data_IF_297528316219
#
_entry.id   IF_297528316219
#
_cell.length_a   1.000
_cell.length_b   1.000
_cell.length_c   1.000
_cell.angle_alpha   90.00
_cell.angle_beta   90.00
_cell.angle_gamma   90.00
#
_symmetry.space_group_name_H-M   'P 1'
#
loop_
_entity.id
_entity.type
_entity.pdbx_description
1 polymer ?
#
# COMPACT_ATOMS: atom_id res chain seq x y z
N UNK A 1 -29.32 -14.85 15.87
CA UNK A 1 -27.85 -15.10 16.21
C UNK A 1 -27.15 -15.17 14.98
N UNK A 2 -25.95 -14.22 15.43
CA UNK A 2 -25.65 -14.00 14.40
C UNK A 2 -24.30 -13.84 14.77
N UNK A 3 -23.07 -14.93 14.31
CA UNK A 3 -22.29 -15.26 15.02
C UNK A 3 -21.21 -14.06 14.20
N UNK A 4 -20.30 -13.24 14.71
CA UNK A 4 -18.91 -12.49 13.52
C UNK A 4 -17.62 -13.63 13.92
N UNK A 5 -16.88 -13.55 12.72
CA UNK A 5 -16.27 -14.43 12.52
C UNK A 5 -14.77 -13.92 13.75
N UNK A 6 -14.18 -15.33 13.99
CA UNK A 6 -13.20 -14.85 14.87
C UNK A 6 -11.75 -13.84 14.53
N UNK A 7 -11.37 -12.86 15.27
CA UNK A 7 -10.58 -11.80 14.37
C UNK A 7 -9.12 -11.87 13.91
N UNK A 8 -8.98 -11.93 12.36
CA UNK A 8 -7.81 -12.75 11.59
C UNK A 8 -7.07 -11.48 12.66
N UNK A 9 -5.79 -12.72 12.83
CA UNK A 9 -4.43 -11.79 13.74
C UNK A 9 -4.26 -10.56 12.38
N UNK A 10 -4.59 -9.64 11.89
CA UNK A 10 -4.00 -8.85 11.21
C UNK A 10 -3.17 -8.17 11.92
N UNK A 11 -1.98 -7.92 10.91
CA UNK A 11 -0.98 -7.34 11.83
C UNK A 11 -1.46 -5.62 11.93
N UNK A 12 -1.19 -5.25 13.05
CA UNK A 12 -1.11 -3.90 13.35
C UNK A 12 -0.80 -2.85 12.51
N UNK A 13 -1.37 -2.34 12.19
CA UNK A 13 -0.73 -0.67 11.41
C UNK A 13 0.58 -0.35 12.34
N UNK A 14 1.74 -0.35 11.10
CA UNK A 14 2.87 0.11 11.81
C UNK A 14 3.43 1.00 11.18
N UNK A 15 2.77 1.84 10.29
CA UNK A 15 3.07 3.09 9.35
C UNK A 15 2.20 3.84 9.47
N UNK A 16 2.60 5.39 9.44
CA UNK A 16 1.54 6.60 9.67
C UNK A 16 1.39 7.36 8.68
N UNK A 17 2.02 7.95 7.58
CA UNK A 17 2.26 8.02 6.21
C UNK A 17 2.06 7.49 4.87
N UNK A 18 1.58 7.61 4.43
CA UNK A 18 1.41 6.97 3.07
C UNK A 18 1.04 8.24 2.21
N UNK A 19 2.53 8.26 1.06
CA UNK A 19 2.30 8.72 -0.42
C UNK A 19 2.78 8.51 -1.42
N UNK A 20 2.51 9.16 -2.59
CA UNK A 20 2.72 8.65 -4.16
C UNK A 20 3.91 9.38 -4.72
N UNK A 21 4.32 8.70 -5.33
CA UNK A 21 5.60 9.13 -6.37
C UNK A 21 6.09 8.76 -7.31
N UNK A 22 6.88 9.24 -8.31
CA UNK A 22 7.17 8.33 -9.80
C UNK A 22 8.74 7.26 -8.59
N UNK A 23 8.03 6.55 -9.70
CA UNK A 23 9.17 5.47 -9.81
C UNK A 23 10.33 5.73 -10.34
N UNK A 24 11.41 5.22 -10.12
CA UNK A 24 12.95 4.99 -11.23
C UNK A 24 12.54 3.97 -12.53
N UNK A 25 12.59 4.91 -13.77
CA UNK A 25 12.61 3.89 -14.49
C UNK A 25 10.99 4.20 -15.25
N UNK A 26 10.09 5.19 -14.46
CA UNK A 26 8.92 5.32 -15.27
C UNK A 26 8.06 4.34 -14.24
N UNK A 27 6.53 4.99 -14.13
CA UNK A 27 5.38 4.86 -13.33
C UNK A 27 5.77 5.36 -12.10
N UNK A 28 4.60 4.91 -11.05
CA UNK A 28 4.22 5.41 -10.13
C UNK A 28 4.38 4.41 -8.85
N UNK A 29 4.97 4.68 -7.25
CA UNK A 29 5.08 3.72 -6.10
C UNK A 29 4.30 4.77 -4.83
N UNK A 30 3.85 4.01 -4.30
CA UNK A 30 3.30 4.06 -2.65
C UNK A 30 4.77 3.74 -2.11
N UNK A 31 4.98 5.06 -0.83
CA UNK A 31 5.61 4.94 0.20
C UNK A 31 4.84 4.90 1.43
N UNK A 32 5.48 3.62 2.28
CA UNK A 32 5.05 4.26 3.64
C UNK A 32 6.56 4.78 4.49
N UNK A 33 5.65 5.57 5.63
CA UNK A 33 6.94 6.66 6.20
C UNK A 33 8.27 6.63 5.27
N UNK A 34 7.89 7.06 3.56
CA UNK A 34 8.97 7.39 2.81
C UNK A 34 9.84 6.15 2.22
N UNK A 35 9.54 5.01 2.66
CA UNK A 35 9.74 3.58 1.86
C UNK A 35 8.54 2.92 1.23
N UNK A 36 9.73 2.85 -0.34
CA UNK A 36 8.73 2.19 -0.99
C UNK A 36 8.29 0.74 -0.67
N UNK A 37 6.91 0.06 -1.04
CA UNK A 37 6.36 -0.82 -0.93
C UNK A 37 6.79 -2.27 -1.46
N UNK A 38 6.48 -3.45 -0.94
CA UNK A 38 7.13 -4.56 -2.34
C UNK A 38 5.85 -5.67 -1.82
N UNK A 39 5.71 -5.89 -3.09
CA UNK A 39 4.28 -6.91 -3.35
C UNK A 39 4.85 -8.57 -2.19
N UNK A 40 4.08 -9.31 -2.02
CA UNK A 40 4.32 -10.64 -1.50
C UNK A 40 5.66 -11.45 -1.93
N UNK A 41 5.41 -10.93 -3.56
CA UNK A 41 6.34 -11.92 -4.04
C UNK A 41 8.05 -10.49 -3.91
N UNK A 42 7.84 -9.95 -2.81
CA UNK A 42 9.48 -9.12 -3.01
C UNK A 42 9.66 -8.09 -4.19
N UNK A 43 8.76 -8.43 -5.21
CA UNK A 43 9.13 -7.08 -5.98
C UNK A 43 8.57 -5.68 -5.45
N UNK A 44 9.04 -4.57 -6.26
CA UNK A 44 8.82 -3.33 -6.07
C UNK A 44 7.08 -2.79 -6.88
N UNK A 45 6.17 -2.52 -5.96
CA UNK A 45 4.84 -2.60 -6.21
C UNK A 45 4.97 -1.02 -7.10
N UNK A 46 5.01 -1.51 -8.87
CA UNK A 46 5.16 0.04 -9.53
C UNK A 46 3.70 0.21 -9.84
N UNK A 47 3.10 0.87 -10.51
CA UNK A 47 1.90 1.72 -10.58
C UNK A 47 2.01 2.14 -12.06
N UNK A 48 0.92 1.89 -13.17
CA UNK A 48 1.23 2.49 -15.05
C UNK A 48 0.63 3.74 -14.85
N UNK A 49 -0.08 4.18 -13.56
CA UNK A 49 -0.47 5.65 -13.53
C UNK A 49 -0.72 6.06 -12.47
N UNK A 50 -0.48 7.51 -11.97
CA UNK A 50 -0.52 8.41 -10.37
C UNK A 50 -2.37 8.09 -9.61
N UNK A 51 -3.46 8.12 -11.01
CA UNK A 51 -4.69 7.76 -10.16
C UNK A 51 -4.58 6.50 -9.74
N UNK A 52 -4.12 5.45 -10.16
CA UNK A 52 -4.24 4.04 -9.87
C UNK A 52 -3.71 3.85 -8.30
N UNK A 53 -2.24 4.74 -8.39
CA UNK A 53 -1.22 5.12 -7.14
C UNK A 53 -2.06 6.17 -6.15
N UNK A 54 -2.79 7.08 -6.44
CA UNK A 54 -3.82 7.68 -5.49
C UNK A 54 -4.78 6.83 -4.79
N UNK A 55 -5.48 6.10 -5.46
CA UNK A 55 -6.69 5.14 -5.32
C UNK A 55 -6.11 4.41 -4.04
N UNK A 56 -5.07 3.64 -4.81
CA UNK A 56 -4.83 2.17 -3.67
C UNK A 56 -4.04 3.40 -2.79
N UNK A 57 -3.61 4.39 -2.78
CA UNK A 57 -2.58 5.07 -1.36
C UNK A 57 -3.90 5.25 -0.19
N UNK A 58 -4.94 5.41 -0.87
CA UNK A 58 -6.33 6.11 0.06
C UNK A 58 -7.09 4.50 0.71
N UNK A 59 -6.67 3.69 0.55
CA UNK A 59 -7.02 2.23 0.96
C UNK A 59 -5.94 2.14 2.24
N UNK A 60 -4.94 3.13 2.59
CA UNK A 60 -3.93 2.58 3.32
C UNK A 60 -3.88 3.90 4.25
N UNK A 61 -4.56 5.01 3.88
CA UNK A 61 -4.34 6.56 4.83
C UNK A 61 -5.15 5.87 6.30
#
# INVERSE_FOLDING_TARGET
MTTSPPAYDRPKRFYKDVSVEPAEGGGWQILLDGRSIKTPGRALLRLPTEALAQELAEEWA
#
